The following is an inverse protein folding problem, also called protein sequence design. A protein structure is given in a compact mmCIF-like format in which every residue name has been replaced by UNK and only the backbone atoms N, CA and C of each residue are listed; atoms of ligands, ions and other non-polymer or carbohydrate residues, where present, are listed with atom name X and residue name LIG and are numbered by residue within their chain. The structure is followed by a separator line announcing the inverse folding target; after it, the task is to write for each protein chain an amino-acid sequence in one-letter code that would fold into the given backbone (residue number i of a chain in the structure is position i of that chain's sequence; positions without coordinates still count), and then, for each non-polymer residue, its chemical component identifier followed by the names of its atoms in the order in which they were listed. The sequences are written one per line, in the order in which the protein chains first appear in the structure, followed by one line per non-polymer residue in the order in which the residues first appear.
data_IF_492238012479
#
_entry.id   IF_492238012479
#
_cell.length_a   1.000
_cell.length_b   1.000
_cell.length_c   1.000
_cell.angle_alpha   90.00
_cell.angle_beta   90.00
_cell.angle_gamma   90.00
#
_symmetry.space_group_name_H-M   'P 1'
#
loop_
_entity.id
_entity.type
_entity.pdbx_description
1 polymer ?
#
# COMPACT_ATOMS: atom_id res chain seq x y z
N UNK A 1 -6.20 -3.86 -6.22
CA UNK A 1 -7.57 -2.63 -6.47
C UNK A 1 -6.73 -1.28 -7.03
N UNK A 2 -5.82 -0.82 -5.23
CA UNK A 2 -5.38 0.28 -5.51
C UNK A 2 -4.58 1.08 -6.63
N UNK A 3 -3.61 -0.10 -6.85
CA UNK A 3 -3.18 -0.02 -8.16
C UNK A 3 -4.01 0.10 -9.57
N UNK A 4 -5.14 -0.35 -9.65
CA UNK A 4 -6.00 -0.33 -10.72
C UNK A 4 -6.29 1.14 -10.74
N UNK A 5 -6.79 1.84 -9.54
CA UNK A 5 -6.90 3.03 -9.41
C UNK A 5 -5.85 4.23 -9.34
N UNK A 6 -4.78 3.66 -9.55
CA UNK A 6 -3.21 4.38 -9.62
C UNK A 6 -3.34 4.46 -11.21
N UNK A 7 -4.03 3.56 -12.07
CA UNK A 7 -4.09 3.60 -14.10
C UNK A 7 -5.47 5.22 -13.97
N UNK A 8 -5.47 5.72 -13.34
CA UNK A 8 -6.74 6.49 -12.71
C UNK A 8 -6.14 7.78 -11.98
N UNK A 9 -4.94 7.81 -11.58
CA UNK A 9 -4.09 8.70 -10.45
C UNK A 9 -5.02 8.91 -9.31
N UNK A 10 -5.50 7.55 -9.13
CA UNK A 10 -6.46 7.83 -7.34
C UNK A 10 -5.94 6.49 -6.62
N UNK A 11 -4.93 6.60 -6.68
CA UNK A 11 -4.47 5.38 -5.50
C UNK A 11 -4.70 6.08 -3.89
N UNK A 12 -4.36 6.66 -3.59
CA UNK A 12 -4.37 7.83 -2.12
C UNK A 12 -6.00 7.29 -1.82
N UNK A 13 -6.62 8.08 -2.50
CA UNK A 13 -8.25 8.42 -2.84
C UNK A 13 -8.68 6.82 -2.67
N UNK A 14 -8.28 5.52 -3.27
CA UNK A 14 -9.35 4.65 -3.18
C UNK A 14 -8.45 3.92 -2.08
N UNK A 15 -7.40 3.81 -1.57
CA UNK A 15 -6.45 3.54 -0.76
C UNK A 15 -7.20 3.98 0.61
N UNK A 16 -7.53 5.38 1.05
CA UNK A 16 -7.94 5.19 2.39
C UNK A 16 -9.34 5.00 2.06
N UNK A 17 -10.25 4.66 1.23
CA UNK A 17 -11.77 4.49 1.03
C UNK A 17 -11.34 2.65 1.59
N UNK A 18 -10.43 2.01 1.12
CA UNK A 18 -10.22 0.81 1.73
C UNK A 18 -9.68 0.36 3.12
N UNK A 19 -9.21 1.44 3.48
CA UNK A 19 -9.15 1.54 4.84
C UNK A 19 -10.00 1.56 5.62
N UNK A 20 -10.65 3.11 5.60
CA UNK A 20 -11.96 2.70 6.38
C UNK A 20 -13.57 1.85 6.21
N UNK A 21 -13.56 1.24 5.08
CA UNK A 21 -14.19 0.42 4.81
C UNK A 21 -14.16 -1.25 5.29
N UNK A 22 -13.00 -1.09 5.58
CA UNK A 22 -12.80 -2.57 6.11
C UNK A 22 -13.85 -3.16 7.45
N UNK A 23 -14.83 -4.10 6.95
CA UNK A 23 -13.98 -5.25 6.11
C UNK A 23 -14.47 -5.87 5.06
N UNK A 24 -15.62 -4.22 4.26
CA UNK A 24 -16.24 -4.74 2.92
C UNK A 24 -15.77 -4.69 1.93
N UNK A 25 -14.28 -5.72 1.87
CA UNK A 25 -13.40 -5.85 0.86
C UNK A 25 -14.10 -6.39 -0.09
N UNK A 26 -14.93 -6.97 -0.28
CA UNK A 26 -15.27 -7.82 -1.57
C UNK A 26 -15.14 -7.26 -3.14
N UNK A 27 -15.26 -8.00 -4.13
CA UNK A 27 -14.94 -6.75 -5.66
C UNK A 27 -16.52 -6.74 -5.97
N UNK A 28 -17.61 -7.14 -5.62
CA UNK A 28 -18.35 -6.11 -6.47
C UNK A 28 -17.99 -4.89 -5.11
N UNK A 29 -17.79 -4.81 -4.20
CA UNK A 29 -17.56 -3.70 -3.10
C UNK A 29 -15.90 -2.50 -3.86
N UNK A 30 -15.53 -3.58 -4.09
CA UNK A 30 -14.00 -2.51 -4.96
C UNK A 30 -14.71 -2.14 -6.13
N UNK A 31 -15.35 -2.93 -7.23
CA UNK A 31 -15.88 -2.27 -8.44
C UNK A 31 -16.38 -0.35 -7.91
N UNK A 32 -17.80 -1.03 -6.81
CA UNK A 32 -18.54 -0.38 -6.64
C UNK A 32 -18.06 1.62 -5.66
N UNK A 33 -17.06 1.04 -5.00
CA UNK A 33 -15.60 2.25 -4.55
C UNK A 33 -15.06 2.93 -5.93
N UNK A 34 -14.56 2.26 -6.59
CA UNK A 34 -13.99 2.87 -7.78
C UNK A 34 -15.21 4.00 -8.91
N UNK A 35 -16.80 3.21 -8.47
CA UNK A 35 -17.57 3.94 -9.20
C UNK A 35 -17.70 5.43 -8.18
N UNK A 36 -17.95 5.13 -7.28
CA UNK A 36 -18.34 6.14 -6.07
C UNK A 36 -17.08 7.25 -6.02
N UNK A 37 -15.84 6.85 -6.43
CA UNK A 37 -14.84 7.59 -6.93
C UNK A 37 -14.39 8.12 -8.06
N UNK A 38 -15.59 7.98 -8.83
CA UNK A 38 -15.95 8.66 -9.97
C UNK A 38 -14.57 7.97 -11.40
N UNK A 39 -14.03 6.91 -11.14
CA UNK A 39 -13.12 6.07 -11.56
C UNK A 39 -14.30 5.72 -12.73
N UNK A 40 -13.15 5.60 -14.34
CA UNK A 40 -13.63 5.03 -15.54
C UNK A 40 -14.10 3.34 -14.94
N UNK A 41 -15.37 3.06 -14.93
CA UNK A 41 -15.33 1.34 -14.30
C UNK A 41 -15.31 0.35 -15.24
N UNK A 42 -14.97 0.87 -16.69
CA UNK A 42 -14.53 -0.46 -17.30
C UNK A 42 -13.65 -0.74 -17.57
N UNK A 43 -11.99 0.71 -17.45
CA UNK A 43 -10.88 0.21 -17.54
C UNK A 43 -10.52 -0.02 -15.72
N UNK A 44 -10.78 0.27 -14.89
CA UNK A 44 -11.24 -0.46 -13.84
C UNK A 44 -11.45 -1.73 -13.15
N UNK A 45 -12.21 -2.14 -13.94
CA UNK A 45 -12.96 -3.87 -13.82
C UNK A 45 -11.61 -4.50 -14.55
N UNK A 46 -11.86 -4.09 -16.47
CA UNK A 46 -10.47 -4.62 -17.15
C UNK A 46 -9.51 -4.62 -16.01
N UNK A 47 -8.80 -4.00 -15.58
CA UNK A 47 -7.99 -3.62 -15.09
C UNK A 47 -7.66 -5.30 -13.58
N UNK A 48 -8.81 -5.33 -12.70
CA UNK A 48 -9.06 -5.90 -11.81
C UNK A 48 -9.50 -7.21 -11.99
N UNK A 49 -10.03 -7.70 -12.91
CA UNK A 49 -10.70 -8.91 -13.59
C UNK A 49 -9.66 -9.73 -14.42
N UNK A 50 -8.61 -8.84 -15.10
CA UNK A 50 -7.54 -9.51 -15.48
C UNK A 50 -6.35 -9.69 -14.75
N UNK A 51 -6.66 -9.57 -13.58
CA UNK A 51 -5.46 -9.52 -12.46
C UNK A 51 -3.87 -8.62 -12.65
N UNK A 52 -4.14 -7.71 -13.70
CA UNK A 52 -3.07 -6.72 -13.98
C UNK A 52 -1.94 -6.85 -12.98
N UNK A 53 -2.27 -6.60 -12.10
CA UNK A 53 -0.80 -6.47 -10.82
C UNK A 53 -0.83 -7.41 -9.86
N UNK A 54 -1.04 -8.63 -9.72
CA UNK A 54 -0.94 -9.73 -9.14
C UNK A 54 0.30 -10.03 -9.15
N UNK A 55 1.40 -10.34 -10.15
CA UNK A 55 2.38 -10.73 -10.01
C UNK A 55 2.99 -9.96 -9.22
N UNK A 56 3.17 -8.46 -9.89
CA UNK A 56 3.71 -7.53 -9.21
C UNK A 56 3.38 -7.43 -7.68
N UNK A 57 2.28 -7.62 -6.85
CA UNK A 57 1.86 -7.53 -5.47
C UNK A 57 2.87 -8.73 -4.88
N UNK A 58 2.96 -10.06 -5.54
CA UNK A 58 3.66 -11.04 -4.63
C UNK A 58 4.97 -10.69 -5.38
N UNK A 59 5.47 -10.02 -6.24
CA UNK A 59 7.17 -10.32 -6.06
C UNK A 59 7.47 -8.55 -4.88
N UNK A 60 6.40 -7.88 -4.44
CA UNK A 60 6.64 -6.90 -3.45
C UNK A 60 6.04 -7.76 -2.66
N UNK A 61 5.65 -8.78 -2.31
CA UNK A 61 5.46 -9.44 -0.54
C UNK A 61 6.57 -10.57 -0.75
N UNK A 62 6.99 -10.88 -1.17
CA UNK A 62 8.12 -11.92 -1.46
C UNK A 62 9.48 -10.98 -1.31
N UNK A 63 9.67 -9.65 -1.68
CA UNK A 63 10.85 -8.65 -1.25
C UNK A 63 11.04 -8.01 0.36
N UNK A 64 9.68 -7.76 0.74
CA UNK A 64 9.04 -7.67 1.79
C UNK A 64 9.55 -8.76 3.40
N UNK A 65 8.96 -10.02 2.57
CA UNK A 65 9.44 -11.49 3.39
C UNK A 65 10.98 -11.49 3.63
N UNK A 66 11.72 -11.20 2.59
CA UNK A 66 13.46 -11.21 2.39
C UNK A 66 13.91 -10.45 3.38
N UNK A 67 13.75 -9.24 3.58
CA UNK A 67 13.51 -8.27 4.57
C UNK A 67 13.33 -8.07 6.04
N UNK A 68 12.50 -9.72 6.53
CA UNK A 68 11.95 -9.78 7.62
C UNK A 68 10.65 -9.36 7.82
N UNK A 69 9.98 -8.59 6.49
CA UNK A 69 8.05 -8.69 6.93
C UNK A 69 7.91 -9.81 7.69
N UNK A 70 6.61 -9.68 8.59
CA UNK A 70 6.17 -10.99 8.70
C UNK A 70 4.87 -10.57 9.33
N UNK A 71 4.40 -9.33 9.44
CA UNK A 71 3.25 -8.62 9.74
C UNK A 71 3.08 -7.44 9.29
N UNK A 72 1.18 -6.96 9.60
CA UNK A 72 1.10 -5.58 9.20
C UNK A 72 0.62 -4.66 10.43
N UNK A 73 1.27 -3.17 10.84
CA UNK A 73 2.13 -2.46 9.92
C UNK A 73 3.37 -2.93 9.85
N UNK A 74 4.01 -2.79 9.17
CA UNK A 74 5.69 -2.97 9.56
C UNK A 74 6.40 -1.61 9.04
N UNK A 75 7.11 -0.59 9.09
CA UNK A 75 7.58 0.42 9.01
C UNK A 75 8.88 0.40 8.60
N UNK A 76 10.06 1.10 7.57
CA UNK A 76 11.49 0.98 7.60
C UNK A 76 11.59 2.68 7.96
N UNK A 77 13.12 2.81 8.51
CA UNK A 77 13.35 4.77 8.64
C UNK A 77 14.21 4.81 8.42
N UNK A 78 14.82 5.89 7.93
CA UNK A 78 16.20 5.62 7.82
C UNK A 78 16.74 6.34 6.55
N UNK A 79 18.10 6.81 5.54
CA UNK A 79 18.12 6.99 4.90
C UNK A 79 18.32 6.43 3.68
N UNK A 80 18.74 6.88 2.15
CA UNK A 80 19.11 6.70 1.27
C UNK A 80 20.31 7.00 0.82
N UNK A 81 21.13 6.34 0.55
CA UNK A 81 22.47 6.77 -0.37
C UNK A 81 22.66 5.70 -1.71
N UNK A 82 22.16 6.29 -2.98
CA UNK A 82 22.57 5.46 -3.91
C UNK A 82 21.35 4.50 -3.74
N UNK A 83 21.51 3.18 -4.17
CA UNK A 83 20.82 1.85 -3.80
C UNK A 83 21.36 1.36 -2.23
N UNK A 84 21.46 2.13 -1.56
CA UNK A 84 21.91 1.36 -0.23
C UNK A 84 21.29 2.40 0.84
N UNK A 85 20.10 1.30 1.84
CA UNK A 85 19.47 2.12 2.71
C UNK A 85 20.29 1.89 4.12
N UNK A 86 20.55 2.40 4.90
CA UNK A 86 20.52 2.54 6.02
C UNK A 86 19.26 3.09 6.90
N UNK A 87 19.33 2.33 8.05
CA UNK A 87 18.12 2.24 8.84
C UNK A 87 17.41 1.67 9.77
N UNK A 88 16.37 1.20 10.47
CA UNK A 88 15.78 0.49 11.08
C UNK A 88 14.52 -0.06 10.74
N UNK A 89 13.81 -0.74 11.06
CA UNK A 89 12.44 -1.69 10.37
C UNK A 89 11.72 -1.41 11.95
N UNK A 90 10.80 -0.98 11.70
CA UNK A 90 9.51 -0.87 13.09
C UNK A 90 8.64 -1.82 12.75
N UNK A 91 8.38 -2.57 13.74
CA UNK A 91 7.61 -3.21 13.97
C UNK A 91 6.67 -3.57 14.29
N UNK A 92 5.32 -3.18 13.87
CA UNK A 92 3.85 -3.29 14.68
C UNK A 92 3.73 -1.82 14.58
N UNK A 93 2.36 -1.76 14.71
CA UNK A 93 1.64 -0.44 15.06
C UNK A 93 2.13 -0.05 16.79
N UNK A 94 2.83 0.89 16.37
CA UNK A 94 3.42 1.62 17.56
C UNK A 94 3.14 3.04 17.83
N UNK A 95 3.03 3.66 19.16
CA UNK A 95 2.93 5.30 18.87
C UNK A 95 3.67 5.96 18.33
N UNK A 96 3.18 7.56 18.16
CA UNK A 96 3.94 8.56 17.09
C UNK A 96 5.00 8.98 18.10
N UNK A 97 5.74 8.64 19.20
CA UNK A 97 6.91 8.43 20.07
C UNK A 97 7.94 7.94 19.20
N UNK A 98 7.73 6.82 18.95
CA UNK A 98 8.67 5.67 18.70
C UNK A 98 9.05 5.72 17.24
N UNK A 99 8.50 6.79 15.98
CA UNK A 99 8.40 7.05 14.62
C UNK A 99 9.59 8.37 15.23
N UNK A 100 8.89 9.01 15.78
CA UNK A 100 9.77 10.59 16.21
C UNK A 100 11.22 10.06 16.64
N UNK A 101 11.27 9.24 17.59
CA UNK A 101 12.62 9.20 17.76
C UNK A 101 13.83 8.57 16.94
N UNK A 102 13.02 7.79 15.92
CA UNK A 102 14.28 7.57 14.81
C UNK A 102 13.86 8.49 13.76
N UNK A 103 13.35 9.43 13.50
CA UNK A 103 13.06 10.51 12.41
C UNK A 103 13.85 11.64 12.82
N UNK A 104 13.50 12.03 13.69
CA UNK A 104 14.50 13.42 14.24
C UNK A 104 15.99 13.69 14.33
N UNK A 105 16.53 12.52 14.47
CA UNK A 105 18.25 12.53 13.74
C UNK A 105 18.42 12.75 12.96
N UNK A 106 17.12 12.27 11.78
CA UNK A 106 17.69 12.51 10.42
C UNK A 106 17.35 13.61 9.62
N UNK A 107 17.10 14.72 10.18
CA UNK A 107 16.25 15.74 9.45
C UNK A 107 17.80 16.63 9.99
#
# INVERSE_FOLDING_TARGET
ATRCAQDQNKFWEFHDVLFEKQPALSVANLKQYAVDLGLNASQFNTCLDTAKYEQAVKDDMTAGEQVGVRGTPASFVGTVNGNTFNGVQISGAVPFETFKAQIDPLL
#
